data_IF_906253895709
#
_entry.id   IF_906253895709
#
_cell.length_a   1.000
_cell.length_b   1.000
_cell.length_c   1.000
_cell.angle_alpha   90.00
_cell.angle_beta   90.00
_cell.angle_gamma   90.00
#
_symmetry.space_group_name_H-M   'P 1'
#
loop_
_entity.id
_entity.type
_entity.pdbx_description
1 polymer ?
#
# COMPACT_ATOMS: atom_id res chain seq x y z
N UNK A 1 32.62 11.81 44.60
CA UNK A 1 31.97 12.17 43.61
C UNK A 1 32.38 11.51 41.88
N UNK A 2 33.63 11.20 41.51
CA UNK A 2 33.63 10.02 40.45
C UNK A 2 32.82 8.97 40.30
N UNK A 3 32.41 8.13 40.92
CA UNK A 3 31.47 6.97 41.15
C UNK A 3 29.87 7.05 40.76
N UNK A 4 30.01 8.64 41.43
CA UNK A 4 28.31 8.83 40.94
C UNK A 4 28.14 9.14 39.85
N UNK A 5 29.30 10.41 39.18
CA UNK A 5 28.89 10.66 37.79
C UNK A 5 29.25 9.13 36.50
N UNK A 6 29.26 8.26 36.96
CA UNK A 6 29.82 6.92 36.63
C UNK A 6 28.62 6.48 36.31
N UNK A 7 28.01 6.43 37.66
CA UNK A 7 26.18 5.37 37.72
C UNK A 7 25.44 6.32 36.34
N UNK A 8 25.86 7.85 36.55
CA UNK A 8 24.49 9.02 35.95
C UNK A 8 25.17 8.86 34.45
N UNK A 9 26.07 8.09 33.99
CA UNK A 9 26.29 8.72 32.65
C UNK A 9 26.24 6.49 32.03
N UNK A 10 26.11 5.62 32.58
CA UNK A 10 25.77 4.64 32.76
C UNK A 10 24.21 4.57 32.31
N UNK A 11 23.46 5.26 33.11
CA UNK A 11 21.93 5.45 33.27
C UNK A 11 21.49 6.20 32.12
N UNK A 12 21.97 6.87 31.97
CA UNK A 12 21.84 7.90 30.31
C UNK A 12 22.41 6.90 29.07
N UNK A 13 23.28 6.34 29.02
CA UNK A 13 23.85 5.74 28.11
C UNK A 13 22.56 4.34 27.75
N UNK A 14 21.65 3.51 29.25
CA UNK A 14 20.89 2.95 28.83
C UNK A 14 19.81 3.56 28.76
N UNK A 15 19.33 4.83 28.59
CA UNK A 15 18.32 5.57 27.94
C UNK A 15 18.52 5.78 26.36
N UNK A 16 19.70 5.76 25.72
CA UNK A 16 20.24 5.94 24.22
C UNK A 16 19.24 4.75 23.64
N UNK A 17 18.41 5.42 23.13
CA UNK A 17 17.91 4.44 21.77
C UNK A 17 17.91 2.65 21.86
N UNK A 18 16.54 2.35 22.84
CA UNK A 18 15.66 1.53 22.05
C UNK A 18 15.06 2.14 20.91
N UNK A 19 15.43 2.06 19.75
CA UNK A 19 14.91 2.28 18.53
C UNK A 19 13.55 0.68 18.65
N UNK A 20 12.52 1.20 18.86
CA UNK A 20 11.65 0.23 18.63
C UNK A 20 12.02 -0.43 18.06
N UNK A 21 12.03 -2.26 18.39
CA UNK A 21 11.74 -2.92 16.96
C UNK A 21 10.62 -3.12 16.36
N UNK A 22 10.14 -2.62 15.26
CA UNK A 22 8.89 -2.62 14.70
C UNK A 22 8.72 -4.34 14.55
N UNK A 23 7.51 -4.42 15.20
CA UNK A 23 6.78 -5.88 15.06
C UNK A 23 5.50 -6.03 13.53
N UNK A 24 6.40 -6.71 12.58
CA UNK A 24 5.69 -7.05 11.34
C UNK A 24 4.31 -7.84 11.48
N UNK A 25 3.38 -7.68 10.37
CA UNK A 25 2.18 -8.01 10.36
C UNK A 25 1.79 -8.37 8.98
N UNK A 26 1.34 -10.13 8.42
CA UNK A 26 1.23 -9.96 7.03
C UNK A 26 -0.26 -9.17 6.68
N UNK A 27 0.11 -8.29 5.31
CA UNK A 27 -1.60 -7.06 5.03
C UNK A 27 -2.59 -8.00 4.73
N UNK A 28 -1.95 -9.05 4.32
CA UNK A 28 -3.72 -9.81 3.84
C UNK A 28 -4.38 -10.30 5.16
N UNK A 29 -3.97 -9.90 6.63
CA UNK A 29 -4.65 -10.03 7.87
C UNK A 29 -6.05 -8.65 7.95
N UNK A 30 -5.47 -7.58 7.38
CA UNK A 30 -6.36 -6.90 7.38
C UNK A 30 -6.87 -6.76 5.93
N UNK A 31 -7.65 -5.76 5.62
CA UNK A 31 -9.03 -5.35 4.57
C UNK A 31 -8.39 -5.28 3.38
N UNK A 32 -7.94 -6.06 2.18
CA UNK A 32 -7.37 -5.14 1.00
C UNK A 32 -8.70 -5.10 0.01
N UNK A 33 -8.67 -3.79 -0.36
CA UNK A 33 -9.89 -3.24 -1.53
C UNK A 33 -9.19 -3.02 -2.93
N UNK A 34 -10.24 -2.92 -3.82
CA UNK A 34 -9.91 -3.03 -5.12
C UNK A 34 -9.03 -3.67 -6.08
N UNK A 35 -10.06 -5.18 -5.61
CA UNK A 35 -9.60 -6.10 -5.99
C UNK A 35 -10.67 -6.48 -7.24
N UNK A 36 -10.54 -6.86 -8.28
CA UNK A 36 -12.08 -7.03 -9.70
C UNK A 36 -12.33 -8.13 -8.61
N UNK A 37 -11.83 -9.47 -8.65
CA UNK A 37 -12.52 -10.57 -7.91
C UNK A 37 -12.17 -10.31 -6.34
N UNK A 38 -13.45 -10.72 -5.48
CA UNK A 38 -12.69 -11.32 -3.56
C UNK A 38 -12.62 -12.32 -3.94
N UNK A 39 -12.18 -12.61 -2.66
CA UNK A 39 -11.63 -14.28 -2.25
C UNK A 39 -10.67 -15.20 -3.34
N UNK A 40 -9.97 -14.34 -4.41
CA UNK A 40 -8.88 -14.95 -5.08
C UNK A 40 -7.87 -15.32 -4.43
N UNK A 41 -7.17 -16.57 -4.48
CA UNK A 41 -5.80 -17.18 -3.76
C UNK A 41 -4.66 -16.39 -3.92
N UNK A 42 -4.59 -15.27 -5.07
CA UNK A 42 -3.28 -14.47 -5.12
C UNK A 42 -3.79 -13.09 -4.94
N UNK A 43 -4.04 -12.61 -3.61
CA UNK A 43 -4.47 -11.35 -2.88
C UNK A 43 -3.94 -9.94 -3.79
N UNK A 44 -2.71 -9.98 -4.28
CA UNK A 44 -2.08 -8.78 -5.17
C UNK A 44 -2.30 -8.95 -6.31
N UNK A 45 -3.06 -9.10 -6.86
CA UNK A 45 -3.73 -9.34 -8.56
C UNK A 45 -4.54 -8.79 -8.83
N UNK A 46 -4.65 -8.10 -9.94
CA UNK A 46 -6.14 -7.20 -10.77
C UNK A 46 -6.58 -8.37 -11.85
N UNK A 47 -5.74 -9.86 -11.77
CA UNK A 47 -6.58 -10.46 -12.73
C UNK A 47 -6.40 -11.91 -12.18
N UNK A 48 -7.46 -12.64 -12.49
CA UNK A 48 -7.95 -14.05 -11.68
C UNK A 48 -7.59 -15.01 -12.27
N UNK A 49 -6.80 -16.18 -11.47
CA UNK A 49 -6.27 -17.31 -12.30
C UNK A 49 -6.58 -17.87 -13.37
N UNK A 50 -7.78 -17.83 -13.61
CA UNK A 50 -9.19 -18.16 -14.59
C UNK A 50 -8.99 -17.87 -15.90
N UNK A 51 -8.37 -16.87 -15.68
CA UNK A 51 -7.89 -15.90 -17.30
C UNK A 51 -6.67 -16.55 -17.78
N UNK A 52 -5.74 -16.83 -16.78
CA UNK A 52 -4.59 -17.53 -17.54
C UNK A 52 -4.59 -18.23 -18.69
N UNK A 53 -3.89 -17.42 -19.59
CA UNK A 53 -3.61 -18.21 -21.18
C UNK A 53 -5.34 -18.35 -21.49
N UNK A 54 -6.37 -17.33 -21.25
CA UNK A 54 -7.26 -17.10 -21.81
C UNK A 54 -7.20 -15.52 -22.49
N UNK A 55 -6.47 -14.82 -21.59
CA UNK A 55 -6.25 -12.93 -22.05
C UNK A 55 -4.65 -13.47 -23.58
N UNK A 56 -4.14 -12.12 -24.00
CA UNK A 56 -2.88 -12.16 -24.03
C UNK A 56 -2.12 -11.70 -23.41
N UNK A 57 -1.07 -12.37 -23.06
CA UNK A 57 -0.08 -12.47 -22.38
C UNK A 57 0.17 -11.16 -21.54
N UNK A 58 0.67 -10.04 -22.75
CA UNK A 58 0.80 -8.54 -22.40
C UNK A 58 -0.78 -8.26 -21.19
N UNK A 59 -1.58 -8.66 -21.62
CA UNK A 59 -2.46 -7.97 -21.14
C UNK A 59 -2.24 -8.87 -19.28
N UNK A 60 -2.36 -10.25 -19.39
CA UNK A 60 -2.12 -11.21 -18.20
C UNK A 60 -0.75 -10.35 -17.22
N UNK A 61 0.11 -9.81 -17.72
CA UNK A 61 1.13 -9.41 -17.28
C UNK A 61 0.91 -8.09 -16.56
N UNK A 62 0.54 -7.27 -16.96
CA UNK A 62 0.17 -6.02 -16.47
C UNK A 62 -0.75 -6.11 -15.62
N UNK A 63 -2.07 -7.37 -15.66
CA UNK A 63 -2.88 -7.71 -14.55
C UNK A 63 -1.91 -7.88 -12.97
N UNK A 64 -1.09 -8.55 -13.15
CA UNK A 64 -0.12 -8.80 -12.15
C UNK A 64 0.13 -7.67 -11.13
N UNK A 65 0.33 -6.45 -11.73
CA UNK A 65 0.09 -5.24 -10.74
C UNK A 65 -0.56 -4.80 -10.55
N UNK A 66 -0.34 -4.34 -9.22
CA UNK A 66 -1.62 -3.34 -7.82
C UNK A 66 -2.06 -2.74 -8.00
N UNK A 67 -1.87 -1.83 -9.12
CA UNK A 67 -2.61 -0.71 -9.62
C UNK A 67 -4.16 -0.32 -8.68
N UNK A 68 -4.53 0.30 -7.68
CA UNK A 68 -5.88 0.53 -7.79
C UNK A 68 -6.36 -0.41 -6.37
N UNK A 69 -5.31 -0.98 -6.14
CA UNK A 69 -5.33 -1.71 -4.53
C UNK A 69 -4.93 -1.03 -3.51
N UNK A 70 -5.07 -1.01 -2.45
CA UNK A 70 -5.15 -0.75 -1.16
C UNK A 70 -5.28 -1.65 -0.14
N UNK A 71 -4.75 -1.51 0.77
CA UNK A 71 -4.70 -2.22 2.64
C UNK A 71 -5.33 -1.52 3.64
N UNK A 72 -6.71 -1.68 4.07
CA UNK A 72 -6.72 -0.97 4.83
C UNK A 72 -6.97 -1.27 6.56
N UNK A 73 -6.23 -0.64 7.37
CA UNK A 73 -5.94 -1.09 8.52
C UNK A 73 -6.25 0.29 9.29
N UNK A 74 -6.43 -0.34 11.19
CA UNK A 74 -6.53 0.88 12.33
C UNK A 74 -5.32 0.24 12.95
N UNK A 75 -4.97 1.17 13.66
CA UNK A 75 -3.88 1.56 14.32
C UNK A 75 -3.38 2.72 15.43
N UNK A 76 -2.68 2.35 16.22
CA UNK A 76 -2.63 3.67 17.88
C UNK A 76 -1.05 3.51 17.81
N UNK A 77 -0.29 2.97 16.55
CA UNK A 77 1.07 3.37 16.67
C UNK A 77 1.69 4.33 16.56
N UNK A 78 2.92 4.81 17.17
CA UNK A 78 3.51 5.83 17.38
C UNK A 78 4.20 5.63 15.83
N UNK A 79 4.58 4.83 15.37
CA UNK A 79 5.46 4.81 14.19
C UNK A 79 4.95 3.40 13.04
N UNK A 80 5.13 3.74 11.96
CA UNK A 80 4.52 3.05 10.86
C UNK A 80 5.63 2.67 9.90
N UNK A 81 5.78 1.17 9.80
CA UNK A 81 6.90 0.53 8.71
C UNK A 81 6.12 -0.08 7.91
N UNK A 82 6.68 -0.53 6.88
CA UNK A 82 6.40 -1.66 5.84
C UNK A 82 7.84 -2.06 5.53
N UNK A 83 7.36 -3.76 4.70
CA UNK A 83 8.41 -4.55 4.32
C UNK A 83 7.18 -5.14 3.17
N UNK A 84 7.97 -4.92 1.80
CA UNK A 84 7.28 -5.77 1.00
C UNK A 84 8.01 -6.68 -0.23
N UNK A 85 7.86 -7.26 -1.05
CA UNK A 85 8.63 -7.91 -1.74
C UNK A 85 7.76 -7.41 -3.58
N UNK A 86 8.11 -6.74 -4.26
CA UNK A 86 8.05 -6.59 -5.66
C UNK A 86 8.11 -8.08 -6.19
N UNK A 87 7.24 -8.03 -7.32
CA UNK A 87 7.98 -9.46 -8.43
C UNK A 87 9.20 -8.89 -9.54
N UNK A 88 9.52 -8.04 -9.51
CA UNK A 88 10.71 -7.61 -10.27
C UNK A 88 10.96 -6.32 -10.03
N UNK A 89 12.19 -5.57 -10.38
CA UNK A 89 12.42 -4.33 -10.07
C UNK A 89 12.89 -3.47 -11.41
N UNK A 90 11.48 -3.21 -12.09
CA UNK A 90 11.20 -3.03 -13.06
C UNK A 90 11.00 -1.62 -12.83
N UNK A 91 11.80 -0.62 -13.90
CA UNK A 91 12.00 1.08 -13.99
C UNK A 91 11.16 1.55 -15.37
N UNK A 92 10.88 2.60 -15.45
CA UNK A 92 11.09 3.98 -16.52
C UNK A 92 11.36 4.97 -16.25
N UNK A 93 12.04 5.22 -17.62
CA UNK A 93 12.73 6.75 -17.62
C UNK A 93 11.96 7.49 -17.23
N UNK A 94 10.83 7.69 -17.32
CA UNK A 94 9.35 9.05 -17.56
C UNK A 94 8.83 8.75 -16.41
N UNK A 95 8.67 7.61 -15.18
CA UNK A 95 8.06 7.65 -14.09
C UNK A 95 8.78 7.70 -12.81
N UNK A 96 8.61 8.18 -11.95
CA UNK A 96 9.30 7.95 -10.69
C UNK A 96 9.14 6.44 -10.10
N UNK A 97 10.62 6.10 -9.26
CA UNK A 97 10.36 4.72 -8.57
C UNK A 97 9.26 4.55 -7.65
N UNK A 98 8.91 5.46 -6.86
CA UNK A 98 8.17 5.25 -6.34
C UNK A 98 6.55 5.23 -6.79
N UNK A 99 6.29 5.59 -7.93
CA UNK A 99 5.62 5.35 -8.68
C UNK A 99 4.98 3.75 -9.05
N UNK A 100 6.14 3.96 -9.69
CA UNK A 100 6.52 2.54 -10.20
C UNK A 100 5.96 1.10 -9.24
N UNK A 101 6.68 1.18 -8.03
CA UNK A 101 7.33 -0.03 -7.13
C UNK A 101 7.09 0.68 -5.58
N UNK A 102 6.84 2.13 -5.07
CA UNK A 102 6.30 2.45 -3.76
C UNK A 102 5.05 1.99 -3.51
N UNK A 103 4.99 2.60 -1.95
CA UNK A 103 3.65 2.60 -1.51
C UNK A 103 3.42 4.12 -0.44
N UNK A 104 1.92 4.22 -0.37
CA UNK A 104 1.31 5.37 0.03
C UNK A 104 0.58 5.11 0.77
N UNK A 105 0.90 5.92 2.08
CA UNK A 105 0.12 5.76 3.39
C UNK A 105 -0.82 7.04 3.21
N UNK A 106 -2.03 6.76 3.91
CA UNK A 106 -3.14 7.99 3.88
C UNK A 106 -3.90 7.14 5.59
N UNK A 107 -4.32 8.85 6.25
CA UNK A 107 -4.44 8.41 7.42
C UNK A 107 -6.25 8.93 7.41
N UNK A 108 -7.20 8.74 7.38
CA UNK A 108 -8.57 9.24 7.83
C UNK A 108 -8.69 10.19 8.83
N UNK A 109 -9.22 11.73 8.51
CA UNK A 109 -9.56 12.71 9.50
C UNK A 109 -10.72 12.81 9.91
N UNK A 110 -11.19 13.58 11.20
CA UNK A 110 -12.20 13.30 11.90
C UNK A 110 -13.65 13.47 10.89
N UNK A 111 -13.25 14.55 9.77
CA UNK A 111 -14.47 14.74 8.84
C UNK A 111 -14.76 13.72 7.52
N UNK A 112 -13.75 12.78 7.85
CA UNK A 112 -13.43 11.42 7.03
C UNK A 112 -12.88 11.95 5.35
N UNK A 113 -12.09 12.83 5.90
CA UNK A 113 -11.05 13.27 4.50
C UNK A 113 -9.84 12.16 5.12
N UNK A 114 -9.39 11.70 3.64
CA UNK A 114 -8.35 10.99 3.52
C UNK A 114 -6.76 11.85 3.03
N UNK A 115 -5.81 11.90 3.94
CA UNK A 115 -4.96 12.85 3.76
C UNK A 115 -3.46 11.98 3.60
N UNK A 116 -2.77 12.37 2.89
CA UNK A 116 -1.35 11.78 2.62
C UNK A 116 -0.81 11.75 4.06
N UNK A 117 -0.11 10.90 4.14
CA UNK A 117 0.90 10.31 4.95
C UNK A 117 2.28 10.98 5.30
N UNK A 118 2.56 9.62 3.88
CA UNK A 118 4.31 9.74 3.52
C UNK A 118 4.30 9.03 2.46
N UNK A 119 5.39 8.10 1.53
CA UNK A 119 5.54 7.19 0.69
C UNK A 119 6.69 6.06 1.23
N UNK A 120 6.66 5.19 0.89
CA UNK A 120 7.61 4.16 1.30
C UNK A 120 8.54 3.76 -0.50
N UNK A 121 9.30 4.79 0.13
CA UNK A 121 10.41 4.72 -1.07
C UNK A 121 10.82 3.26 -1.54
N UNK A 122 10.92 2.89 -2.90
CA UNK A 122 11.65 1.36 -2.79
C UNK A 122 13.10 1.63 -3.01
N UNK A 123 13.89 0.55 -2.61
CA UNK A 123 15.21 0.95 -2.87
C UNK A 123 15.83 0.55 -4.03
N UNK A 124 15.69 0.07 -4.94
CA UNK A 124 16.63 -0.55 -5.76
C UNK A 124 16.57 -2.15 -6.01
N UNK A 125 15.44 -2.65 -5.36
CA UNK A 125 15.54 -4.49 -4.65
C UNK A 125 14.44 -4.77 -4.36
N UNK A 126 13.98 -6.32 -4.88
CA UNK A 126 12.86 -7.52 -4.83
C UNK A 126 12.59 -7.07 -3.03
N UNK A 127 13.36 -6.91 -2.61
CA UNK A 127 12.63 -6.70 -0.79
C UNK A 127 12.75 -5.02 -0.84
N UNK A 128 12.12 -4.80 0.02
CA UNK A 128 12.39 -3.25 0.01
C UNK A 128 11.73 -3.24 1.81
N UNK A 129 12.22 -2.30 2.88
CA UNK A 129 11.92 -2.02 4.27
C UNK A 129 11.84 -0.06 3.99
N UNK A 130 10.88 0.15 4.80
CA UNK A 130 11.16 1.87 4.96
C UNK A 130 10.04 1.65 5.89
N UNK A 131 10.59 2.78 6.71
CA UNK A 131 9.81 3.30 7.66
C UNK A 131 9.02 4.64 7.54
N UNK A 132 7.88 4.22 7.35
CA UNK A 132 7.31 5.48 6.54
C UNK A 132 6.96 6.72 7.54
N UNK A 133 6.52 6.62 9.22
CA UNK A 133 6.49 7.74 9.42
C UNK A 133 6.30 7.60 10.77
N UNK A 134 7.15 8.20 12.01
CA UNK A 134 7.33 8.30 13.03
C UNK A 134 6.52 9.84 14.02
N UNK A 135 6.71 9.47 15.19
CA UNK A 135 5.91 10.46 15.90
C UNK A 135 4.66 11.06 15.81
N UNK A 136 3.75 9.83 15.45
CA UNK A 136 2.21 9.88 15.99
C UNK A 136 1.86 10.21 16.77
N UNK A 137 0.60 10.17 17.98
CA UNK A 137 0.10 10.73 18.69
C UNK A 137 -0.14 9.90 19.42
N UNK A 138 -0.22 8.48 18.91
CA UNK A 138 -0.17 7.25 19.54
C UNK A 138 -2.18 6.75 20.03
N UNK A 139 -3.03 7.68 19.32
CA UNK A 139 -4.49 7.41 19.67
C UNK A 139 -4.61 6.46 18.14
N UNK A 140 -5.96 5.80 18.36
CA UNK A 140 -6.19 4.80 17.21
C UNK A 140 -6.46 5.48 16.00
N UNK A 141 -6.14 5.20 14.57
CA UNK A 141 -6.03 6.08 13.35
C UNK A 141 -6.88 5.05 12.39
N UNK A 142 -7.62 5.07 11.32
CA UNK A 142 -7.61 4.59 10.37
C UNK A 142 -6.49 4.70 9.11
N UNK A 143 -6.27 3.42 8.51
CA UNK A 143 -5.05 4.04 7.31
C UNK A 143 -5.28 3.28 6.47
N UNK A 144 -4.83 3.75 5.11
CA UNK A 144 -5.30 3.51 3.62
C UNK A 144 -3.46 3.35 3.00
N UNK A 145 -2.89 2.09 2.83
CA UNK A 145 -1.63 1.92 2.37
C UNK A 145 -2.30 1.39 0.76
N UNK A 146 -1.73 2.82 -0.36
CA UNK A 146 -2.14 2.23 -1.55
C UNK A 146 -0.59 1.45 -2.16
N UNK A 147 -1.21 0.30 -3.36
CA UNK A 147 -0.09 -0.61 -4.00
C UNK A 147 0.61 0.39 -4.84
N UNK A 148 1.89 -0.15 -5.55
CA UNK A 148 2.27 0.05 -6.81
C UNK A 148 1.57 -0.11 -7.81
N UNK A 149 2.10 0.82 -9.14
CA UNK A 149 1.28 1.23 -10.04
C UNK A 149 1.88 0.18 -11.03
N UNK A 150 2.95 0.32 -11.17
CA UNK A 150 3.55 -0.50 -12.14
C UNK A 150 4.18 -1.91 -11.98
N UNK A 151 3.81 -2.44 -10.72
CA UNK A 151 4.92 -3.32 -10.16
C UNK A 151 4.06 -4.48 -9.09
N UNK A 152 3.84 -5.52 -9.36
CA UNK A 152 3.06 -6.70 -8.65
C UNK A 152 3.72 -6.66 -7.09
N UNK A 153 3.26 -7.26 -6.23
CA UNK A 153 3.35 -7.35 -5.09
C UNK A 153 3.57 -9.39 -4.95
N UNK A 154 4.67 -9.51 -4.51
CA UNK A 154 4.68 -10.94 -3.71
C UNK A 154 4.19 -11.17 -2.01
N UNK A 155 5.14 -10.27 -1.53
CA UNK A 155 4.06 -10.48 0.16
C UNK A 155 4.51 -8.94 0.71
N UNK A 156 3.45 -8.52 1.58
CA UNK A 156 3.78 -6.88 2.24
C UNK A 156 3.16 -6.98 2.97
N UNK A 157 4.02 -6.99 4.57
CA UNK A 157 3.94 -6.46 5.82
C UNK A 157 3.96 -5.10 6.29
N UNK A 158 3.09 -4.91 7.56
CA UNK A 158 2.80 -3.80 7.87
C UNK A 158 3.22 -3.86 9.69
N UNK A 159 4.56 -2.83 9.56
CA UNK A 159 5.75 -3.17 11.14
C UNK A 159 4.69 -1.83 12.22
N UNK A 160 4.59 -1.84 13.15
CA UNK A 160 4.26 -1.40 14.21
C UNK A 160 5.42 -1.41 15.52
N UNK A 161 5.48 -0.43 16.70
CA UNK A 161 6.29 -0.90 18.03
C UNK A 161 5.73 -1.45 18.65
N UNK A 162 6.09 -2.57 19.47
CA UNK A 162 5.92 -3.44 20.34
C UNK A 162 4.79 -2.73 21.64
N UNK A 163 3.69 -3.70 21.43
CA UNK A 163 2.61 -2.55 22.61
C UNK A 163 1.49 -1.53 21.83
N UNK A 164 1.58 -1.72 20.71
CA UNK A 164 0.82 -1.14 19.84
C UNK A 164 -0.23 -1.76 19.26
N UNK A 165 -1.13 -1.86 19.06
CA UNK A 165 -2.39 -2.21 18.41
C UNK A 165 -2.54 -2.07 16.91
N UNK A 166 -2.74 -2.78 15.87
CA UNK A 166 -3.12 -3.15 14.50
C UNK A 166 -3.90 -3.61 14.54
N UNK A 167 -5.49 -4.00 13.78
CA UNK A 167 -6.09 -4.30 13.42
C UNK A 167 -6.92 -4.20 11.77
N UNK A 168 -7.66 -4.88 11.57
CA UNK A 168 -8.92 -4.31 10.77
C UNK A 168 -9.84 -3.04 10.60
N UNK A 169 -9.78 -2.52 9.54
CA UNK A 169 -10.68 -0.90 10.07
C UNK A 169 -11.93 -1.23 10.45
N UNK A 170 -12.53 -0.26 11.52
CA UNK A 170 -13.59 -0.57 11.71
C UNK A 170 -14.50 0.78 10.59
N UNK A 171 -14.41 1.68 10.29
CA UNK A 171 -14.84 2.54 9.12
C UNK A 171 -15.54 1.85 8.33
N UNK A 172 -16.09 1.60 7.50
CA UNK A 172 -16.66 0.86 6.55
C UNK A 172 -16.62 1.44 5.02
N UNK A 173 -16.55 1.53 4.44
CA UNK A 173 -16.46 1.88 2.99
C UNK A 173 -17.94 2.14 2.61
N UNK A 174 -18.60 2.75 2.10
CA UNK A 174 -19.67 3.21 1.59
C UNK A 174 -19.93 2.31 0.49
N UNK A 175 -20.99 1.78 0.33
CA UNK A 175 -21.33 0.89 -0.93
C UNK A 175 -20.36 0.00 -1.17
N UNK A 176 -19.37 -0.55 -0.34
CA UNK A 176 -18.47 -1.35 -1.01
C UNK A 176 -18.97 -2.49 -2.16
N UNK A 177 -19.56 -3.05 -2.01
CA UNK A 177 -20.29 -3.85 -2.79
C UNK A 177 -20.76 -3.72 -3.78
N UNK A 178 -20.73 -2.00 -4.42
CA UNK A 178 -20.84 -1.58 -5.43
C UNK A 178 -19.81 -0.89 -5.78
N UNK A 179 -18.47 -1.34 -6.40
CA UNK A 179 -17.46 -0.28 -6.53
C UNK A 179 -17.54 0.44 -8.13
N UNK A 180 -16.93 1.31 -8.27
CA UNK A 180 -16.52 1.77 -9.56
C UNK A 180 -15.38 1.15 -10.21
N UNK A 181 -16.07 0.53 -11.20
CA UNK A 181 -14.87 -0.12 -12.11
C UNK A 181 -14.51 1.05 -13.30
N UNK A 182 -13.54 1.14 -13.32
CA UNK A 182 -12.62 2.30 -14.55
C UNK A 182 -11.66 1.04 -15.35
N UNK A 183 -12.29 1.11 -16.28
CA UNK A 183 -11.42 0.36 -17.86
C UNK A 183 -10.53 1.69 -17.93
N UNK A 184 -9.55 0.99 -18.88
CA UNK A 184 -8.77 1.61 -19.85
C UNK A 184 -7.31 1.69 -20.02
N UNK A 185 -6.40 2.29 -20.31
CA UNK A 185 -4.85 2.08 -20.63
C UNK A 185 -4.25 2.80 -19.68
N UNK A 186 -2.96 3.30 -19.90
CA UNK A 186 -2.00 3.66 -19.41
C UNK A 186 -2.08 5.11 -17.84
N UNK A 187 -3.09 5.95 -18.28
CA UNK A 187 -3.83 6.90 -17.92
C UNK A 187 -4.60 6.21 -16.80
N UNK A 188 -4.85 5.72 -16.82
CA UNK A 188 -5.82 4.56 -15.80
C UNK A 188 -5.26 3.60 -14.95
N UNK A 189 -4.34 3.48 -15.44
CA UNK A 189 -3.82 2.51 -14.35
C UNK A 189 -2.74 3.31 -13.78
N UNK A 190 -2.86 4.33 -13.59
CA UNK A 190 -2.00 5.40 -13.26
C UNK A 190 -0.61 6.29 -13.84
N UNK A 191 -0.37 5.55 -15.33
CA UNK A 191 0.92 6.07 -15.73
C UNK A 191 1.29 7.47 -15.63
N UNK A 192 2.40 8.16 -15.84
CA UNK A 192 3.17 8.78 -14.74
C UNK A 192 3.11 9.95 -13.22
N UNK A 193 1.80 8.67 -12.73
CA UNK A 193 1.81 9.57 -11.45
C UNK A 193 2.92 9.19 -10.60
N UNK A 194 3.00 10.51 -9.75
CA UNK A 194 4.58 10.53 -8.58
C UNK A 194 4.71 9.43 -7.66
N UNK A 195 3.53 8.76 -7.59
CA UNK A 195 3.26 7.88 -6.07
C UNK A 195 2.03 7.23 -6.63
N UNK A 196 1.57 6.05 -5.61
CA UNK A 196 0.17 5.44 -6.16
C UNK A 196 -1.12 5.95 -5.66
N UNK A 197 -0.66 7.12 -4.34
CA UNK A 197 -2.03 7.28 -4.24
C UNK A 197 -2.32 8.72 -5.27
N UNK A 198 -1.49 8.94 -5.98
CA UNK A 198 -1.84 10.36 -6.72
C UNK A 198 -2.51 9.78 -8.52
N UNK A 199 -2.67 8.16 -8.52
CA UNK A 199 -3.44 7.63 -9.93
C UNK A 199 -4.67 8.55 -9.74
N UNK A 200 -5.34 8.78 -10.97
CA UNK A 200 -6.77 9.47 -11.08
C UNK A 200 -7.81 8.28 -10.11
N UNK A 201 -7.72 7.09 -10.83
CA UNK A 201 -8.30 6.05 -10.02
C UNK A 201 -8.62 5.93 -8.11
N UNK A 202 -7.62 6.18 -8.00
CA UNK A 202 -7.13 6.21 -6.56
C UNK A 202 -7.64 7.85 -5.34
N UNK A 203 -7.37 8.98 -6.51
CA UNK A 203 -7.98 10.11 -5.76
C UNK A 203 -9.53 10.51 -6.07
N UNK A 204 -9.87 10.26 -7.36
CA UNK A 204 -11.43 9.94 -7.20
C UNK A 204 -12.22 8.77 -5.78
N UNK A 205 -11.23 7.69 -5.59
CA UNK A 205 -11.69 6.83 -4.62
C UNK A 205 -12.17 7.21 -3.27
N UNK A 206 -10.80 8.17 -2.92
CA UNK A 206 -10.63 8.84 -1.89
C UNK A 206 -12.12 10.30 -1.73
N UNK A 207 -12.01 10.96 -3.15
CA UNK A 207 -13.01 11.88 -2.81
C UNK A 207 -14.51 11.51 -3.13
N UNK A 208 -14.95 9.91 -3.56
CA UNK A 208 -16.13 9.44 -3.68
C UNK A 208 -16.29 8.62 -2.27
N UNK A 209 -15.45 8.38 -1.52
CA UNK A 209 -15.34 7.41 0.03
C UNK A 209 -15.96 6.01 -1.12
N UNK A 210 -16.33 5.38 -1.97
CA UNK A 210 -16.08 4.32 -2.72
C UNK A 210 -14.87 4.10 -3.20
N UNK A 211 -14.87 2.51 -3.02
CA UNK A 211 -14.03 1.78 -4.00
C UNK A 211 -13.91 1.36 -5.60
N UNK A 212 -12.58 2.11 -5.77
CA UNK A 212 -12.50 2.03 -7.39
C UNK A 212 -11.74 0.95 -7.77
N UNK A 213 -12.00 -0.04 -8.45
CA UNK A 213 -11.63 -1.20 -9.14
C UNK A 213 -11.10 -0.62 -10.31
N UNK A 214 -9.26 -0.72 -10.29
CA UNK A 214 -8.76 -0.34 -11.54
C UNK A 214 -8.49 -0.95 -12.71
N UNK A 215 -8.99 -1.32 -13.57
CA UNK A 215 -8.52 -2.23 -14.77
C UNK A 215 -7.76 -1.07 -15.75
N UNK A 216 -6.91 -0.71 -15.55
CA UNK A 216 -6.05 -0.33 -16.32
C UNK A 216 -4.90 -0.73 -17.00
N UNK A 217 -4.84 -1.03 -18.04
CA UNK A 217 -3.71 -1.81 -18.65
C UNK A 217 -2.78 -0.94 -19.91
N UNK A 218 -1.41 -0.50 -19.20
CA UNK A 218 -0.66 0.52 -20.44
C UNK A 218 -1.04 0.02 -21.68
N UNK A 219 -1.31 0.53 -22.65
CA UNK A 219 -1.13 0.07 -24.30
C UNK A 219 -1.93 -1.22 -24.60
N UNK A 220 -2.77 -1.80 -23.65
CA UNK A 220 -2.97 -2.79 -23.59
C UNK A 220 -4.57 -2.77 -23.04
N UNK A 221 -5.50 -1.76 -23.15
CA UNK A 221 -6.87 -1.72 -23.28
C UNK A 221 -7.61 -1.61 -23.96
N UNK A 222 -8.12 -3.37 -24.71
CA UNK A 222 -8.65 -2.96 -25.76
C UNK A 222 -9.85 -3.49 -26.65
N UNK A 223 -10.34 -3.86 -25.00
CA UNK A 223 -11.95 -4.17 -24.79
C UNK A 223 -11.61 -5.84 -24.96
N UNK A 224 -10.96 -6.81 -24.67
CA UNK A 224 -11.19 -7.89 -24.24
C UNK A 224 -11.98 -8.36 -24.09
N UNK A 225 -12.96 -9.46 -24.97
CA UNK A 225 -14.10 -10.04 -24.31
C UNK A 225 -14.01 -10.56 -22.59
N UNK A 226 -12.95 -11.43 -22.52
CA UNK A 226 -12.59 -12.83 -21.74
C UNK A 226 -12.61 -11.05 -20.14
N UNK A 227 -12.13 -9.91 -19.99
CA UNK A 227 -12.55 -8.82 -18.99
C UNK A 227 -13.57 -8.00 -19.13
N UNK A 228 -14.47 -8.15 -19.81
CA UNK A 228 -15.64 -7.15 -19.80
C UNK A 228 -16.79 -8.08 -19.13
#
# INVERSE_FOLDING_TARGET
MKRLSTLFALLLALCATAMAQLRYHEATQFKVIGQPVPDEPRVYTRMPDSLKGKVRDALWNLGQNTAGMAVRFRSDARQIGVRWKNHSVFNMNHMTATGIRGLDLYCLQDKGQWVFVNSAKPQGRLVNKSKIIENLDGKEHEYMLYLPLYEGIDSLEIGVEEGATIDKPRVALPAENKPVVWYGTSITQGGCASRPGMAATNIVERRLNRVVVNLGFSGNGKLDPEVA
#
